data_IF_823716436013
#
_entry.id   IF_823716436013
#
_cell.length_a   1.000
_cell.length_b   1.000
_cell.length_c   1.000
_cell.angle_alpha   90.00
_cell.angle_beta   90.00
_cell.angle_gamma   90.00
#
_symmetry.space_group_name_H-M   'P 1'
#
loop_
_entity.id
_entity.type
_entity.pdbx_description
1 polymer ?
#
# COMPACT_ATOMS: atom_id res chain seq x y z
N UNK A 1 8.95 5.29 -2.35
CA UNK A 1 7.64 6.38 -2.83
C UNK A 1 6.60 6.72 -1.84
N UNK A 2 6.55 8.15 -1.18
CA UNK A 2 5.68 8.24 0.03
C UNK A 2 3.73 7.70 -0.69
N UNK A 3 3.29 7.31 0.24
CA UNK A 3 2.33 6.66 0.33
C UNK A 3 0.86 7.72 -0.62
N UNK A 4 0.28 6.45 -1.50
CA UNK A 4 -0.22 6.68 -2.06
C UNK A 4 -1.96 6.65 -1.39
N UNK A 5 -2.26 7.73 -1.21
CA UNK A 5 -3.19 8.50 -0.03
C UNK A 5 -4.76 8.43 -0.80
N UNK A 6 -5.55 7.94 -1.19
CA UNK A 6 -7.15 7.86 -1.26
C UNK A 6 -8.04 8.36 -0.21
N UNK A 7 -8.23 9.49 -0.61
CA UNK A 7 -9.16 9.98 0.55
C UNK A 7 -10.24 9.22 0.47
N UNK A 8 -10.71 9.15 1.78
CA UNK A 8 -11.98 8.45 2.03
C UNK A 8 -13.30 8.72 1.38
N UNK A 9 -13.72 9.37 0.07
CA UNK A 9 -14.89 9.99 -0.47
C UNK A 9 -14.32 8.65 -1.76
N UNK A 10 -13.94 8.23 -1.68
CA UNK A 10 -13.20 7.19 -3.12
C UNK A 10 -13.44 5.61 -2.95
N UNK A 11 -13.52 5.20 -1.31
CA UNK A 11 -13.22 4.31 -0.93
C UNK A 11 -14.86 3.30 -1.91
N UNK A 12 -14.43 2.04 -1.83
CA UNK A 12 -15.47 1.23 -2.81
C UNK A 12 -15.73 1.27 -4.28
N UNK A 13 -15.27 2.18 -4.76
CA UNK A 13 -15.69 2.69 -6.06
C UNK A 13 -14.70 2.03 -7.03
N UNK A 14 -13.67 1.07 -6.49
CA UNK A 14 -12.73 1.04 -7.66
C UNK A 14 -11.60 1.57 -8.17
N UNK A 15 -10.97 2.87 -7.88
CA UNK A 15 -10.33 3.83 -8.20
C UNK A 15 -9.11 3.04 -7.70
N UNK A 16 -9.02 2.73 -6.30
CA UNK A 16 -8.20 2.31 -5.88
C UNK A 16 -7.09 1.00 -6.80
N UNK A 17 -7.97 -0.06 -7.31
CA UNK A 17 -7.74 -1.10 -7.96
C UNK A 17 -7.35 0.03 -9.61
N UNK A 18 -7.94 0.68 -9.87
CA UNK A 18 -7.91 0.89 -11.21
C UNK A 18 -6.09 1.41 -11.70
N UNK A 19 -6.30 2.58 -10.47
CA UNK A 19 -4.20 2.67 -10.44
C UNK A 19 -3.35 1.83 -10.22
N UNK A 20 -3.69 1.09 -9.28
CA UNK A 20 -2.92 0.02 -8.76
C UNK A 20 -2.54 -1.22 -10.35
N UNK A 21 -3.57 -0.99 -11.12
CA UNK A 21 -3.66 -2.54 -12.02
C UNK A 21 -2.28 -1.14 -13.02
N UNK A 22 -2.83 -0.52 -13.44
CA UNK A 22 -2.09 1.01 -13.86
C UNK A 22 -0.50 0.91 -13.60
N UNK A 23 -0.37 0.84 -12.53
CA UNK A 23 1.02 0.80 -12.40
C UNK A 23 2.04 -0.45 -11.95
N UNK A 24 1.20 -1.54 -11.97
CA UNK A 24 1.71 -2.68 -12.59
C UNK A 24 1.64 -2.94 -13.61
N UNK A 25 0.55 -2.78 -14.91
CA UNK A 25 1.22 -2.18 -16.09
C UNK A 25 2.41 -1.88 -16.18
N UNK A 26 2.94 -0.62 -15.42
CA UNK A 26 4.00 0.08 -16.40
C UNK A 26 5.24 0.09 -15.36
N UNK A 27 5.24 -0.64 -13.94
CA UNK A 27 6.39 -1.55 -13.67
C UNK A 27 6.50 -2.80 -12.81
N UNK A 28 7.56 -3.12 -12.77
CA UNK A 28 8.08 -4.81 -12.39
C UNK A 28 7.73 -4.75 -10.56
N UNK A 29 7.86 -3.64 -10.29
CA UNK A 29 7.80 -4.26 -9.15
C UNK A 29 7.39 -2.64 -8.39
N UNK A 30 6.88 -2.71 -7.50
CA UNK A 30 5.73 -1.61 -6.40
C UNK A 30 6.60 -1.86 -4.92
N UNK A 31 6.68 -0.52 -4.63
CA UNK A 31 7.10 -1.01 -2.70
C UNK A 31 6.51 0.00 -2.27
N UNK A 32 5.84 0.04 -0.80
CA UNK A 32 4.94 1.07 -0.58
C UNK A 32 5.20 0.96 1.32
N UNK A 33 5.22 1.71 1.90
CA UNK A 33 4.90 2.02 3.26
C UNK A 33 3.49 2.11 3.84
N UNK A 34 2.93 1.40 4.93
CA UNK A 34 1.40 1.11 5.29
C UNK A 34 1.71 1.61 7.11
N UNK A 35 0.96 2.37 7.34
CA UNK A 35 0.73 2.98 8.88
C UNK A 35 -0.10 1.47 9.69
N UNK A 36 0.39 0.80 10.73
CA UNK A 36 -0.20 -0.50 11.34
C UNK A 36 -1.59 -0.17 11.36
N UNK A 37 -2.08 1.08 11.63
CA UNK A 37 -3.34 1.14 12.33
C UNK A 37 -3.95 1.44 10.91
N UNK A 38 -3.56 1.85 9.63
CA UNK A 38 -4.46 1.49 8.67
C UNK A 38 -5.07 0.09 7.91
N UNK A 39 -5.78 -0.48 8.88
CA UNK A 39 -6.07 -1.78 8.40
C UNK A 39 -6.60 -1.88 7.14
N UNK A 40 -7.40 -0.52 6.80
CA UNK A 40 -7.98 -0.56 5.52
C UNK A 40 -7.16 -1.05 3.93
N UNK A 41 -5.78 -0.04 4.40
CA UNK A 41 -4.41 -0.06 3.48
C UNK A 41 -4.25 -1.77 3.59
N UNK A 42 -3.80 -2.10 4.64
CA UNK A 42 -3.14 -3.20 4.99
C UNK A 42 -3.96 -4.36 4.12
N UNK A 43 -5.39 -4.26 4.28
CA UNK A 43 -6.18 -5.84 3.95
C UNK A 43 -6.16 -5.30 2.29
N UNK A 44 -5.90 -4.15 1.89
CA UNK A 44 -6.36 -3.92 0.07
C UNK A 44 -5.00 -3.84 -0.08
N UNK A 45 -4.05 -3.47 0.07
CA UNK A 45 -2.97 -4.43 -0.25
C UNK A 45 -2.11 -5.65 -0.08
N UNK A 46 -2.61 -6.61 0.62
CA UNK A 46 -2.49 -7.80 0.72
C UNK A 46 -3.39 -8.47 0.05
N UNK A 47 -4.59 -8.14 -0.37
CA UNK A 47 -5.72 -8.63 -1.49
C UNK A 47 -5.30 -8.26 -2.70
N UNK A 48 -4.64 -7.46 -3.37
CA UNK A 48 -3.51 -7.08 -4.34
C UNK A 48 -2.32 -7.77 -4.22
N UNK A 49 -2.07 -9.14 -3.75
CA UNK A 49 -0.71 -9.64 -3.60
C UNK A 49 0.21 -8.65 -3.20
N UNK A 50 0.62 -7.22 -2.37
CA UNK A 50 1.51 -7.19 -1.68
C UNK A 50 1.83 -7.98 -0.47
N UNK A 51 3.12 -8.21 -0.34
CA UNK A 51 3.99 -8.92 0.72
C UNK A 51 4.34 -8.17 2.09
N UNK A 52 4.11 -8.16 2.80
CA UNK A 52 4.64 -7.39 4.32
C UNK A 52 6.04 -7.69 4.08
N UNK A 53 7.34 -6.82 3.84
CA UNK A 53 8.93 -7.32 3.87
C UNK A 53 9.37 -6.89 5.53
N UNK A 54 8.85 -6.00 6.36
CA UNK A 54 9.42 -5.84 7.19
C UNK A 54 8.32 -4.43 8.18
N UNK A 55 8.99 -4.72 9.21
CA UNK A 55 7.94 -3.35 10.22
C UNK A 55 8.82 -2.48 10.51
N UNK A 56 8.61 -0.87 10.81
CA UNK A 56 9.85 -0.25 11.14
C UNK A 56 8.92 0.86 12.72
N UNK A 57 9.23 0.78 13.49
CA UNK A 57 9.03 1.96 14.16
C UNK A 57 9.31 3.07 13.07
N UNK A 58 8.67 4.35 13.16
CA UNK A 58 8.89 5.79 12.88
C UNK A 58 8.50 6.43 13.93
N UNK A 59 10.15 6.92 13.90
CA UNK A 59 9.96 8.38 15.66
C UNK A 59 9.47 9.24 15.29
N UNK A 60 9.14 10.37 14.27
CA UNK A 60 8.44 11.27 14.26
C UNK A 60 6.79 11.24 14.73
N UNK A 61 5.99 10.14 14.12
CA UNK A 61 4.84 9.39 14.24
C UNK A 61 4.73 9.10 15.31
N UNK A 62 5.79 8.34 16.11
CA UNK A 62 5.40 7.85 16.88
C UNK A 62 4.86 6.21 16.67
N UNK A 63 4.44 5.67 15.34
CA UNK A 63 4.28 4.68 14.60
C UNK A 63 4.77 3.58 14.31
N UNK A 64 4.08 2.30 14.25
CA UNK A 64 4.41 1.23 13.21
C UNK A 64 4.64 1.64 11.90
N UNK A 65 5.13 1.33 10.89
CA UNK A 65 4.88 1.24 9.33
C UNK A 65 5.38 -0.23 8.70
N UNK A 66 4.06 -0.99 7.88
CA UNK A 66 4.69 -1.85 7.15
C UNK A 66 5.51 -1.49 5.94
N UNK A 67 6.89 -1.94 5.63
CA UNK A 67 7.08 -1.87 4.57
C UNK A 67 6.50 -3.54 3.95
N UNK A 68 5.59 -2.51 2.46
CA UNK A 68 4.91 -3.90 1.61
C UNK A 68 5.36 -3.79 -0.04
N UNK A 69 5.57 -5.00 -0.57
CA UNK A 69 6.20 -5.15 -1.52
C UNK A 69 5.43 -6.21 -2.91
N UNK A 70 5.25 -5.79 -3.90
CA UNK A 70 4.61 -6.51 -5.07
C UNK A 70 5.41 -6.53 -6.07
N UNK A 71 5.77 -7.65 -6.77
CA UNK A 71 6.71 -8.10 -8.09
C UNK A 71 5.55 -8.53 -9.13
N UNK A 72 5.81 -8.50 -10.36
CA UNK A 72 4.99 -9.10 -11.04
C UNK A 72 5.60 -10.32 -11.70
N UNK A 73 6.55 -10.87 -10.73
CA UNK A 73 7.24 -12.19 -11.31
C UNK A 73 5.78 -13.39 -11.40
#
# INVERSE_FOLDING_TARGET
MAGLFITDNYRNKGIGRFLLERLKSDYNVLNLHVNEKNEGAIRFYTKHQFEIRSKKFEAETQEYEYFMKWDSN
#
